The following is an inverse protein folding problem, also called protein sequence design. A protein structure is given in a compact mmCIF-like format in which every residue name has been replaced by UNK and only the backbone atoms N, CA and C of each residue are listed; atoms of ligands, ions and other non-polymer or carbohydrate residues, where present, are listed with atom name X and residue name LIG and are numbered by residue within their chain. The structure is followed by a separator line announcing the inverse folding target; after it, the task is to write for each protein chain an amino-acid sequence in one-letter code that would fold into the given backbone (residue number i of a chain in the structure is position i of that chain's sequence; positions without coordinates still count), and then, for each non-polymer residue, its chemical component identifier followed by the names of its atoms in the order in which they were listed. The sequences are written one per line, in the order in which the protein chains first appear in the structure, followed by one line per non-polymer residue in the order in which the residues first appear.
data_IF_978521487645
#
_entry.id   IF_978521487645
#
_cell.length_a   1.000
_cell.length_b   1.000
_cell.length_c   1.000
_cell.angle_alpha   90.00
_cell.angle_beta   90.00
_cell.angle_gamma   90.00
#
_symmetry.space_group_name_H-M   'P 1'
#
loop_
_entity.id
_entity.type
_entity.pdbx_description
1 polymer ?
#
# COMPACT_ATOMS: atom_id res chain seq x y z
N UNK A 1 -6.87 7.62 10.51
CA UNK A 1 -5.61 6.59 11.07
C UNK A 1 -5.75 6.58 12.34
N UNK A 2 -5.44 5.05 12.76
CA UNK A 2 -5.10 4.79 14.22
C UNK A 2 -3.80 3.65 13.94
N UNK A 3 -2.32 4.13 14.79
CA UNK A 3 -1.55 3.08 15.04
C UNK A 3 -1.97 2.23 16.18
N UNK A 4 -1.24 0.67 15.54
CA UNK A 4 -1.07 -0.25 16.25
C UNK A 4 -0.19 -0.71 17.01
N UNK A 5 0.94 -1.16 17.98
CA UNK A 5 1.50 -2.21 17.75
C UNK A 5 1.20 -3.78 17.48
N UNK A 6 1.53 -4.63 16.72
CA UNK A 6 1.42 -5.89 16.73
C UNK A 6 2.59 -6.91 17.07
N UNK A 7 2.28 -8.21 17.29
CA UNK A 7 3.14 -8.97 17.53
C UNK A 7 3.42 -9.38 15.92
N UNK A 8 5.06 -9.34 15.27
CA UNK A 8 5.41 -10.16 14.38
C UNK A 8 4.92 -11.41 14.41
N UNK A 9 4.40 -12.13 13.12
CA UNK A 9 4.06 -13.42 12.52
C UNK A 9 4.98 -14.27 12.98
N UNK A 10 4.77 -15.21 13.53
CA UNK A 10 5.90 -16.65 13.92
C UNK A 10 5.93 -17.10 12.92
N UNK A 11 7.26 -17.16 12.32
CA UNK A 11 8.13 -17.79 11.11
C UNK A 11 7.93 -17.11 10.09
N UNK A 12 7.79 -15.78 10.16
CA UNK A 12 7.57 -14.83 9.01
C UNK A 12 8.51 -15.10 7.74
N UNK A 13 9.85 -15.28 7.88
CA UNK A 13 11.08 -15.72 6.75
C UNK A 13 10.30 -16.66 5.82
N UNK A 14 9.70 -17.53 6.44
CA UNK A 14 9.70 -19.44 6.19
C UNK A 14 8.35 -18.97 5.15
N UNK A 15 7.52 -17.80 5.43
CA UNK A 15 6.06 -17.66 5.19
C UNK A 15 6.45 -16.96 3.96
N UNK A 16 7.06 -15.98 3.73
CA UNK A 16 7.86 -15.04 3.08
C UNK A 16 7.80 -16.16 1.61
N UNK A 17 9.30 -16.65 1.97
CA UNK A 17 9.49 -17.72 1.39
C UNK A 17 8.79 -18.53 0.76
N UNK A 18 8.48 -19.39 1.27
CA UNK A 18 6.99 -20.35 0.96
C UNK A 18 5.97 -19.67 -0.26
N UNK A 19 5.65 -18.21 -0.15
CA UNK A 19 4.88 -17.21 -0.85
C UNK A 19 5.19 -16.59 -2.17
N UNK A 20 6.89 -16.32 -1.84
CA UNK A 20 7.74 -16.30 -3.33
C UNK A 20 7.62 -14.28 -2.81
N UNK A 21 7.36 -14.16 -1.90
CA UNK A 21 7.29 -12.56 -1.18
C UNK A 21 9.22 -12.26 -0.80
N UNK A 22 9.36 -12.19 -2.25
CA UNK A 22 11.19 -11.72 -1.25
C UNK A 22 11.47 -10.39 -0.88
N UNK A 23 10.53 -9.56 -1.22
CA UNK A 23 10.71 -7.74 -0.49
C UNK A 23 10.78 -7.69 0.68
N UNK A 24 10.61 -8.83 1.85
CA UNK A 24 10.00 -8.29 3.10
C UNK A 24 11.11 -7.60 3.56
N UNK A 25 12.60 -8.08 3.19
CA UNK A 25 13.95 -7.06 2.95
C UNK A 25 14.47 -6.56 2.04
N UNK A 26 14.89 -5.35 2.32
CA UNK A 26 15.99 -4.59 0.99
C UNK A 26 17.01 -4.32 1.76
N UNK A 27 17.79 -4.03 0.70
CA UNK A 27 18.99 -3.97 1.17
C UNK A 27 19.74 -4.18 2.10
N UNK A 28 19.39 -5.44 3.11
CA UNK A 28 19.66 -5.82 4.48
C UNK A 28 18.80 -5.20 5.31
N UNK A 29 17.97 -4.60 5.17
CA UNK A 29 17.05 -3.99 6.37
C UNK A 29 15.43 -4.37 5.96
N UNK A 30 14.76 -4.13 7.14
CA UNK A 30 13.39 -4.69 7.17
C UNK A 30 12.45 -3.38 6.15
N UNK A 31 11.95 -4.07 5.10
CA UNK A 31 11.14 -3.29 3.99
C UNK A 31 9.44 -3.67 4.36
N UNK A 32 9.26 -4.36 4.97
CA UNK A 32 7.85 -5.08 5.36
C UNK A 32 7.74 -5.41 7.04
N UNK A 33 7.55 -4.02 7.61
CA UNK A 33 7.47 -4.47 9.32
C UNK A 33 6.26 -4.73 10.04
N UNK A 34 6.27 -6.13 9.80
CA UNK A 34 5.54 -6.74 10.52
C UNK A 34 4.61 -6.21 11.75
N UNK A 35 5.39 -5.39 12.71
CA UNK A 35 5.41 -4.53 13.97
C UNK A 35 4.23 -3.86 14.34
N UNK A 36 3.83 -3.03 13.50
CA UNK A 36 3.30 -1.90 12.97
C UNK A 36 1.63 -2.35 12.46
N UNK A 37 0.75 -1.76 12.45
CA UNK A 37 -0.58 -1.86 11.95
C UNK A 37 -1.35 -0.61 11.95
N UNK A 38 -1.95 -0.24 10.67
CA UNK A 38 -2.84 1.18 10.65
C UNK A 38 -4.25 0.99 10.37
N UNK A 39 -4.86 0.95 10.90
CA UNK A 39 -6.53 1.00 10.70
C UNK A 39 -6.93 2.34 10.73
N UNK A 40 -7.75 2.26 9.91
CA UNK A 40 -8.74 3.26 8.96
C UNK A 40 -10.35 3.20 9.12
N UNK A 41 -11.12 3.67 9.47
CA UNK A 41 -12.68 3.61 9.62
C UNK A 41 -13.34 3.39 8.52
N UNK A 42 -13.93 3.00 7.84
CA UNK A 42 -14.69 2.92 5.86
C UNK A 42 -14.99 4.45 5.04
N UNK A 43 -14.99 5.28 6.24
CA UNK A 43 -15.45 6.49 5.86
C UNK A 43 -14.14 7.25 5.13
N UNK A 44 -12.55 6.63 5.94
CA UNK A 44 -11.76 7.21 5.58
C UNK A 44 -10.90 6.53 4.27
N UNK A 45 -11.07 5.40 4.49
CA UNK A 45 -10.79 4.25 2.71
C UNK A 45 -11.56 5.16 2.32
N UNK A 46 -12.85 4.90 2.04
CA UNK A 46 -13.69 5.94 0.84
C UNK A 46 -13.77 7.49 0.72
N UNK A 47 -14.04 7.86 1.29
CA UNK A 47 -13.77 9.23 1.07
C UNK A 47 -12.41 9.93 0.80
N UNK A 48 -11.58 9.99 1.65
CA UNK A 48 -10.06 10.25 2.28
C UNK A 48 -8.94 9.77 0.83
N UNK A 49 -9.32 8.47 0.93
CA UNK A 49 -8.02 7.56 -0.02
C UNK A 49 -9.00 7.16 -1.48
N UNK A 50 -9.67 6.79 -1.31
CA UNK A 50 -10.23 5.67 -2.93
C UNK A 50 -11.05 7.26 -3.68
N UNK A 51 -11.84 7.92 -3.61
CA UNK A 51 -12.14 9.16 -4.13
C UNK A 51 -11.52 10.09 -4.58
N UNK A 52 -10.46 10.54 -3.75
CA UNK A 52 -9.62 11.74 -4.31
C UNK A 52 -8.15 11.06 -5.42
N UNK A 53 -7.67 9.30 -5.13
CA UNK A 53 -7.32 8.51 -6.07
C UNK A 53 -8.00 8.16 -7.20
N UNK A 54 -9.08 7.87 -7.21
CA UNK A 54 -9.83 8.10 -8.56
C UNK A 54 -10.34 9.35 -9.14
N UNK A 55 -10.36 10.18 -8.72
CA UNK A 55 -9.99 11.77 -9.28
C UNK A 55 -8.79 12.34 -9.98
N UNK A 56 -7.75 11.88 -8.81
CA UNK A 56 -6.49 11.95 -9.38
C UNK A 56 -5.65 11.15 -10.70
N UNK A 57 -6.19 9.86 -10.88
CA UNK A 57 -6.90 9.20 -11.78
C UNK A 57 -6.72 9.33 -13.28
N UNK A 58 -8.43 10.06 -12.72
CA UNK A 58 -9.39 11.07 -13.95
C UNK A 58 -8.38 12.17 -14.86
N UNK A 59 -7.73 12.56 -13.63
CA UNK A 59 -7.23 13.83 -14.48
C UNK A 59 -5.84 13.59 -15.07
N UNK A 60 -5.07 12.52 -14.80
CA UNK A 60 -4.14 11.42 -15.87
C UNK A 60 -4.54 11.74 -17.06
N UNK A 61 -5.46 10.77 -16.97
CA UNK A 61 -6.35 10.04 -18.17
C UNK A 61 -6.19 11.59 -19.27
N UNK A 62 -6.75 12.52 -18.53
CA UNK A 62 -7.39 13.50 -19.40
C UNK A 62 -5.57 14.64 -19.61
N UNK A 63 -5.23 14.24 -19.03
CA UNK A 63 -3.51 14.85 -19.68
C UNK A 63 -3.37 14.17 -20.78
N UNK A 64 -3.28 12.54 -20.67
CA UNK A 64 -3.05 11.96 -21.87
C UNK A 64 -3.39 11.97 -22.93
N UNK A 65 -5.20 12.21 -23.13
CA UNK A 65 -6.16 12.34 -24.35
C UNK A 65 -5.76 13.81 -24.72
N UNK A 66 -5.82 14.63 -23.76
CA UNK A 66 -5.29 16.08 -24.57
C UNK A 66 -3.50 16.19 -25.07
N UNK A 67 -2.86 15.30 -24.88
CA UNK A 67 -1.76 14.76 -25.55
C UNK A 67 -1.60 14.29 -26.25
N UNK A 68 -2.50 13.21 -26.71
CA UNK A 68 -2.86 12.63 -27.92
C UNK A 68 -3.54 12.62 -29.06
N UNK A 69 -3.93 13.83 -29.24
CA UNK A 69 -5.19 14.32 -30.09
C UNK A 69 -4.26 15.62 -30.10
N UNK A 70 -3.67 15.21 -31.76
CA UNK A 70 -3.28 16.21 -32.35
C UNK A 70 -4.07 17.19 -33.15
#
# INVERSE_FOLDING_TARGET
MLRHNVPVRRDLDQIAADNGFDFHIIDNEIYWDESRAYRFTLRQIEEQIEKPTAELHQMCLEVVDRAGKR
#
